data_IF_881145429240
#
_entry.id   IF_881145429240
#
_cell.length_a   1.000
_cell.length_b   1.000
_cell.length_c   1.000
_cell.angle_alpha   90.00
_cell.angle_beta   90.00
_cell.angle_gamma   90.00
#
_symmetry.space_group_name_H-M   'P 1'
#
loop_
_entity.id
_entity.type
_entity.pdbx_description
1 polymer ?
#
# COMPACT_ATOMS: atom_id res chain seq x y z
N UNK A 1 -2.11 25.42 -6.90
CA UNK A 1 -2.87 24.30 -7.84
C UNK A 1 -2.70 22.89 -7.52
N UNK A 2 -3.71 22.21 -7.20
CA UNK A 2 -3.21 20.76 -6.66
C UNK A 2 -2.47 19.94 -7.69
N UNK A 3 -1.71 19.20 -7.95
CA UNK A 3 -1.17 18.31 -9.07
C UNK A 3 -1.85 17.78 -9.48
N UNK A 4 -1.92 17.54 -10.67
CA UNK A 4 -2.98 16.69 -11.52
C UNK A 4 -3.55 15.61 -11.19
N UNK A 5 -2.95 15.04 -10.66
CA UNK A 5 -2.79 13.20 -10.15
C UNK A 5 -4.13 13.24 -8.97
N UNK A 6 -3.80 14.68 -8.79
CA UNK A 6 -4.91 14.43 -7.05
C UNK A 6 -6.44 14.62 -7.79
N UNK A 7 -6.93 15.42 -8.43
CA UNK A 7 -8.15 14.97 -9.64
C UNK A 7 -8.30 13.76 -9.90
N UNK A 8 -7.64 12.73 -10.35
CA UNK A 8 -7.85 11.65 -10.75
C UNK A 8 -8.09 10.30 -9.96
N UNK A 9 -7.31 10.21 -8.73
CA UNK A 9 -7.36 9.40 -7.88
C UNK A 9 -8.89 9.76 -7.45
N UNK A 10 -9.44 11.10 -7.06
CA UNK A 10 -10.70 11.22 -5.97
C UNK A 10 -11.46 11.15 -7.07
N UNK A 11 -11.74 11.41 -8.24
CA UNK A 11 -12.85 10.79 -9.24
C UNK A 11 -12.89 8.80 -9.42
N UNK A 12 -11.79 8.64 -9.57
CA UNK A 12 -11.89 7.06 -9.55
C UNK A 12 -12.43 6.81 -7.94
N UNK A 13 -12.14 7.44 -7.07
CA UNK A 13 -12.40 6.70 -5.49
C UNK A 13 -13.81 6.78 -5.86
N UNK A 14 -14.14 8.26 -6.14
CA UNK A 14 -15.39 8.72 -5.63
C UNK A 14 -16.71 7.67 -7.06
N UNK A 15 -15.97 7.08 -8.15
CA UNK A 15 -17.07 5.98 -8.91
C UNK A 15 -16.80 5.06 -8.82
N UNK A 16 -15.41 4.55 -7.69
CA UNK A 16 -15.48 3.39 -7.37
C UNK A 16 -17.21 2.92 -6.10
N UNK A 17 -16.73 4.35 -5.26
CA UNK A 17 -17.59 4.24 -4.00
C UNK A 17 -19.54 4.38 -4.39
N UNK A 18 -19.35 5.59 -5.26
CA UNK A 18 -20.25 5.84 -6.02
C UNK A 18 -20.67 5.52 -7.49
N UNK A 19 -20.79 4.36 -8.11
CA UNK A 19 -21.16 3.84 -9.27
C UNK A 19 -22.17 4.30 -10.27
N UNK A 20 -22.38 5.04 -10.94
CA UNK A 20 -23.32 5.31 -11.32
C UNK A 20 -24.60 4.55 -11.98
N UNK A 21 -24.52 3.58 -12.23
CA UNK A 21 -24.96 2.69 -12.59
C UNK A 21 -25.99 1.38 -11.57
N UNK A 22 -25.47 1.74 -10.41
CA UNK A 22 -25.71 0.09 -9.30
C UNK A 22 -26.38 0.78 -8.42
N UNK A 23 -27.66 0.04 -8.06
CA UNK A 23 -28.47 0.48 -6.56
C UNK A 23 -27.56 0.62 -5.67
N UNK A 24 -27.72 1.24 -4.74
CA UNK A 24 -26.62 1.70 -3.60
C UNK A 24 -26.68 0.21 -2.62
N UNK A 25 -27.90 -0.34 -2.71
CA UNK A 25 -27.42 -1.74 -2.08
C UNK A 25 -26.19 -2.51 -2.56
N UNK A 26 -25.82 -1.99 -3.80
CA UNK A 26 -24.68 -3.35 -4.40
C UNK A 26 -23.29 -3.16 -4.01
N UNK A 27 -22.45 -1.88 -3.82
CA UNK A 27 -21.31 -1.44 -3.14
C UNK A 27 -21.18 -2.45 -1.79
N UNK A 28 -20.79 -3.54 -1.97
CA UNK A 28 -20.13 -4.58 -1.17
C UNK A 28 -19.62 -4.17 -0.10
N UNK A 29 -19.04 -3.46 0.08
CA UNK A 29 -17.37 -2.70 0.70
C UNK A 29 -17.37 -2.01 2.17
N UNK A 30 -16.83 -3.01 2.95
CA UNK A 30 -17.54 -2.72 4.56
C UNK A 30 -16.42 -1.22 5.27
N UNK A 31 -16.06 -0.98 3.80
CA UNK A 31 -15.02 0.50 3.97
C UNK A 31 -14.26 0.85 3.11
N UNK A 32 -13.34 1.87 2.88
CA UNK A 32 -12.10 1.84 1.48
C UNK A 32 -11.33 2.68 2.54
N UNK A 33 -10.01 2.55 2.19
CA UNK A 33 -8.55 3.62 2.61
C UNK A 33 -7.88 3.69 1.81
N UNK A 34 -7.70 5.28 1.30
CA UNK A 34 -6.22 5.40 0.33
C UNK A 34 -5.22 6.34 0.97
N UNK A 35 -4.20 6.01 0.46
CA UNK A 35 -2.72 6.36 1.35
C UNK A 35 -1.66 6.60 0.32
N UNK A 36 -1.09 7.89 -0.02
CA UNK A 36 -0.43 8.85 -0.53
C UNK A 36 1.04 7.26 -1.24
N UNK A 37 1.97 7.52 -2.07
CA UNK A 37 2.66 6.64 -2.00
C UNK A 37 3.78 7.06 -0.44
N UNK A 38 3.52 8.08 -0.17
CA UNK A 38 4.60 8.47 1.45
C UNK A 38 3.76 7.56 2.17
N UNK A 39 3.31 7.09 2.04
CA UNK A 39 1.85 6.35 3.24
C UNK A 39 1.32 7.28 4.25
N UNK A 40 0.73 8.28 3.56
CA UNK A 40 0.33 9.78 4.37
C UNK A 40 -1.17 8.79 3.88
N UNK A 41 -2.18 9.14 5.12
CA UNK A 41 -3.55 8.76 4.63
C UNK A 41 -4.09 10.32 4.10
N UNK A 42 -4.84 9.85 2.74
CA UNK A 42 -5.55 11.33 2.21
C UNK A 42 -7.40 11.13 2.15
N UNK A 43 -7.87 9.31 2.22
CA UNK A 43 -9.07 9.31 2.09
C UNK A 43 -9.33 8.21 2.96
N UNK A 44 -10.38 8.22 3.71
CA UNK A 44 -11.25 7.25 4.58
C UNK A 44 -12.93 7.32 4.74
N UNK A 45 -12.99 5.84 4.92
CA UNK A 45 -14.82 6.03 5.04
C UNK A 45 -15.00 4.37 5.00
N UNK A 46 -16.22 4.06 5.82
CA UNK A 46 -16.55 3.15 6.53
C UNK A 46 -16.01 2.53 7.41
N UNK A 47 -15.18 0.94 7.55
CA UNK A 47 -14.72 0.92 8.90
C UNK A 47 -13.49 0.74 9.00
N UNK A 48 -13.06 2.08 8.12
CA UNK A 48 -11.47 2.76 8.57
C UNK A 48 -11.88 4.56 8.84
N UNK A 49 -13.09 4.73 9.18
CA UNK A 49 -12.99 6.11 10.20
C UNK A 49 -12.03 6.27 11.62
N UNK A 50 -11.81 5.27 12.30
CA UNK A 50 -11.33 4.82 12.81
C UNK A 50 -9.45 5.23 12.59
N UNK A 51 -8.85 6.00 14.10
CA UNK A 51 -7.04 6.26 14.02
C UNK A 51 -6.58 5.06 13.40
N UNK A 52 -6.55 4.12 12.16
CA UNK A 52 -5.80 3.10 11.53
C UNK A 52 -4.41 3.28 11.01
N UNK A 53 -3.57 2.98 11.44
CA UNK A 53 -2.26 3.01 10.78
C UNK A 53 -2.11 1.57 10.17
N UNK A 54 -2.35 1.84 8.84
CA UNK A 54 -1.70 0.56 7.84
C UNK A 54 -0.91 -0.10 8.27
N UNK A 55 -1.18 -1.52 8.52
CA UNK A 55 0.46 -2.25 8.68
C UNK A 55 -0.46 -4.63 7.80
N UNK A 56 0.72 -4.25 7.59
CA UNK A 56 0.61 -5.81 6.85
C UNK A 56 1.33 -6.92 8.05
N UNK A 57 -0.16 -8.10 8.36
CA UNK A 57 0.48 -8.93 9.35
C UNK A 57 0.95 -10.41 8.37
N UNK A 58 2.38 -10.92 9.13
CA UNK A 58 3.09 -11.61 8.99
C UNK A 58 3.70 -12.35 10.53
N UNK A 59 3.68 -13.50 9.79
CA UNK A 59 3.81 -14.74 11.03
C UNK A 59 4.05 -13.81 12.57
N UNK A 60 2.72 -13.01 13.10
CA UNK A 60 2.84 -12.74 14.13
C UNK A 60 3.50 -11.40 14.62
N UNK A 61 4.09 -10.70 13.40
CA UNK A 61 4.69 -9.14 13.33
C UNK A 61 3.63 -8.32 12.61
N UNK A 62 3.35 -7.11 12.99
CA UNK A 62 2.85 -6.15 12.63
C UNK A 62 4.19 -5.40 11.90
N UNK A 63 3.52 -4.71 10.30
CA UNK A 63 4.63 -3.91 9.76
C UNK A 63 3.54 -2.88 9.16
N UNK A 64 3.88 -1.86 9.87
CA UNK A 64 3.61 -0.82 9.23
C UNK A 64 3.73 0.01 8.12
N UNK A 65 3.27 0.29 6.98
CA UNK A 65 3.27 0.84 5.93
C UNK A 65 4.32 1.90 5.78
N UNK A 66 5.21 2.52 5.09
CA UNK A 66 6.18 3.80 5.14
C UNK A 66 5.70 4.15 3.90
N UNK A 67 5.94 3.49 2.41
CA UNK A 67 5.71 4.03 1.39
C UNK A 67 5.23 2.72 0.16
N UNK A 68 4.89 3.19 -0.63
CA UNK A 68 4.11 2.46 -1.53
C UNK A 68 4.40 3.05 -3.06
N UNK A 69 4.45 2.22 -3.87
CA UNK A 69 5.07 2.63 -5.37
C UNK A 69 3.57 2.11 -6.24
N UNK A 70 3.85 2.14 -6.97
CA UNK A 70 2.67 1.09 -8.36
C UNK A 70 3.16 -0.88 -8.22
N UNK A 71 4.10 -0.55 -7.65
CA UNK A 71 4.57 -2.08 -7.85
C UNK A 71 5.43 -2.61 -6.59
N UNK A 72 4.94 -1.99 -5.63
CA UNK A 72 6.01 -1.98 -4.45
C UNK A 72 5.36 -1.65 -3.47
N UNK A 73 5.23 -2.03 -2.08
CA UNK A 73 4.91 -1.45 -0.72
C UNK A 73 6.48 -1.64 -0.27
N UNK A 74 6.41 -0.72 1.00
CA UNK A 74 7.86 -1.13 2.19
C UNK A 74 7.41 -1.05 3.38
N UNK A 75 7.21 -1.48 4.34
CA UNK A 75 6.69 -1.55 6.04
C UNK A 75 7.76 -2.00 6.90
N UNK A 76 7.67 -1.25 8.01
CA UNK A 76 8.59 -1.83 9.30
C UNK A 76 8.08 -2.29 10.20
N UNK A 77 8.21 -2.99 11.18
CA UNK A 77 7.58 -3.33 12.59
C UNK A 77 8.27 -2.45 13.36
N UNK A 78 7.38 -2.00 14.49
CA UNK A 78 7.55 -1.57 15.69
C UNK A 78 8.62 -1.93 16.70
N UNK A 79 9.61 -1.19 17.14
CA UNK A 79 10.53 -1.82 18.34
C UNK A 79 11.52 -2.95 17.62
N UNK A 80 11.41 -3.46 16.58
CA UNK A 80 12.78 -4.25 16.30
C UNK A 80 12.81 -3.84 14.90
N UNK A 81 14.41 -4.16 14.49
CA UNK A 81 14.75 -3.89 13.29
C UNK A 81 14.61 -4.39 12.34
N UNK A 82 13.53 -4.84 11.72
CA UNK A 82 12.83 -5.78 10.95
C UNK A 82 12.20 -5.35 9.90
N UNK A 83 11.74 -5.54 8.93
CA UNK A 83 11.25 -5.13 7.43
C UNK A 83 11.16 -5.91 6.47
N UNK A 84 9.65 -5.32 5.98
CA UNK A 84 8.88 -5.93 4.88
C UNK A 84 9.23 -5.48 3.61
N UNK A 85 9.32 -5.85 2.24
CA UNK A 85 9.04 -5.30 1.00
C UNK A 85 7.89 -6.40 0.63
N UNK A 86 7.42 -5.37 -0.39
CA UNK A 86 6.29 -6.72 -1.16
C UNK A 86 6.25 -6.32 -2.51
N UNK A 87 6.86 -7.03 -3.51
CA UNK A 87 6.73 -6.25 -4.84
C UNK A 87 5.51 -7.06 -5.68
N UNK A 88 5.29 -6.44 -6.31
CA UNK A 88 4.20 -6.93 -7.31
C UNK A 88 4.76 -7.48 -9.10
N UNK A 89 4.82 -8.07 -9.68
CA UNK A 89 5.18 -9.25 -10.37
C UNK A 89 4.08 -8.90 -11.17
N UNK A 90 4.11 -9.20 -12.98
CA UNK A 90 3.39 -9.59 -13.54
C UNK A 90 2.66 -10.98 -13.39
N UNK A 91 3.81 -12.37 -12.97
CA UNK A 91 3.01 -13.59 -12.68
C UNK A 91 3.45 -14.06 -11.16
N UNK A 92 3.40 -12.65 -10.76
CA UNK A 92 2.71 -12.93 -8.31
C UNK A 92 3.16 -11.55 -8.07
N UNK A 93 3.67 -11.93 -6.41
CA UNK A 93 3.55 -11.33 -5.33
C UNK A 93 4.95 -11.91 -4.17
N UNK A 94 6.66 -11.12 -4.55
CA UNK A 94 7.62 -11.15 -4.13
C UNK A 94 7.44 -10.65 -2.58
N UNK A 95 7.29 -11.37 -1.14
CA UNK A 95 7.22 -10.80 -0.37
C UNK A 95 8.58 -11.30 0.71
N UNK A 96 9.42 -10.03 0.84
CA UNK A 96 10.71 -10.25 1.40
C UNK A 96 10.99 -9.58 2.94
N UNK A 97 11.06 -10.55 3.94
CA UNK A 97 11.06 -10.05 5.25
C UNK A 97 12.68 -10.40 5.74
N UNK A 98 12.81 -9.02 6.41
CA UNK A 98 14.39 -9.19 7.02
C UNK A 98 14.89 -8.23 8.19
N UNK A 99 16.48 -8.42 8.68
CA UNK A 99 16.23 -8.03 9.89
C UNK A 99 17.19 -7.49 10.10
N UNK A 100 18.01 -6.91 11.20
CA UNK A 100 18.96 -5.77 11.22
C UNK A 100 20.28 -7.06 11.45
N UNK A 101 21.61 -6.92 10.62
CA UNK A 101 21.99 -5.22 10.60
C UNK A 101 21.51 -4.49 8.79
N UNK A 102 20.44 -5.42 8.04
CA UNK A 102 20.32 -5.02 7.01
C UNK A 102 19.26 -3.92 6.98
N UNK A 103 19.64 -2.73 6.10
CA UNK A 103 18.65 -2.07 6.41
C UNK A 103 17.93 -1.76 5.19
N UNK A 104 16.38 -0.87 5.55
CA UNK A 104 15.50 -1.17 4.40
C UNK A 104 15.79 -0.29 3.20
N UNK A 105 16.50 0.87 2.63
CA UNK A 105 16.72 0.91 1.68
C UNK A 105 18.23 0.11 0.61
N UNK A 106 18.83 -0.04 1.55
CA UNK A 106 19.51 -0.91 0.91
C UNK A 106 19.33 -2.02 0.17
N UNK A 107 18.12 -2.72 0.80
CA UNK A 107 17.56 -4.32 0.89
C UNK A 107 16.44 -3.93 -0.62
N UNK A 108 16.11 -2.69 -0.27
CA UNK A 108 14.75 -1.96 -1.69
C UNK A 108 15.49 -1.77 -2.54
N UNK A 109 16.51 -0.83 -2.32
CA UNK A 109 17.36 -0.95 -4.19
C UNK A 109 17.63 -2.50 -4.41
N UNK A 110 18.32 -3.10 -3.84
CA UNK A 110 18.83 -4.57 -4.72
C UNK A 110 17.96 -5.10 -5.41
N UNK A 111 15.93 -5.82 -4.51
CA UNK A 111 15.58 -6.16 -5.01
C UNK A 111 14.03 -5.40 -5.75
N UNK A 112 14.53 -4.35 -6.05
CA UNK A 112 13.65 -3.56 -7.16
C UNK A 112 14.35 -3.30 -8.55
N UNK A 113 15.58 -3.33 -7.90
CA UNK A 113 16.09 -3.63 -9.39
C UNK A 113 16.30 -4.95 -9.79
N UNK A 114 16.09 -5.87 -9.32
CA UNK A 114 15.84 -7.54 -9.67
C UNK A 114 14.60 -8.08 -10.19
N UNK A 115 13.59 -7.02 -9.48
CA UNK A 115 12.41 -7.13 -9.99
C UNK A 115 11.89 -6.19 -11.38
N UNK A 116 12.82 -5.09 -11.22
CA UNK A 116 12.33 -4.44 -12.30
C UNK A 116 12.63 -5.13 -14.00
N UNK A 117 13.92 -5.92 -14.04
CA UNK A 117 14.56 -6.30 -14.88
C UNK A 117 12.97 -7.68 -15.40
N UNK A 118 12.39 -8.34 -14.13
CA UNK A 118 10.96 -9.15 -14.70
C UNK A 118 9.91 -8.69 -14.76
N UNK A 119 9.97 -7.13 -15.12
CA UNK A 119 8.77 -6.58 -15.33
C UNK A 119 8.36 -6.37 -16.57
N UNK A 120 9.80 -6.58 -17.31
CA UNK A 120 9.13 -6.38 -18.89
C UNK A 120 8.50 -7.38 -19.67
#
# INVERSE_FOLDING_TARGET
>A
MAPRNTRYWRSFLHNLLCPPDVSSSETSYDGVCFFTLSGRVEYRDGCFQASLTPALRLSGCVFHIVSATFSSIRAVASGKYCGLIVEKLPFGVLVVGFSSPLRLEAIFGRIHHACTALRR
#
